data_IF_769458878348
#
_entry.id   IF_769458878348
#
_cell.length_a   1.000
_cell.length_b   1.000
_cell.length_c   1.000
_cell.angle_alpha   90.00
_cell.angle_beta   90.00
_cell.angle_gamma   90.00
#
_symmetry.space_group_name_H-M   'P 1'
#
loop_
_entity.id
_entity.type
_entity.pdbx_description
1 polymer ?
#
# COMPACT_ATOMS: atom_id res chain seq x y z
N UNK A 1 24.18 -32.52 11.68
CA UNK A 1 23.20 -32.53 10.78
C UNK A 1 22.34 -31.15 10.33
N UNK A 2 22.97 -30.13 9.52
CA UNK A 2 21.84 -29.02 9.51
C UNK A 2 20.75 -29.16 8.74
N UNK A 3 19.96 -28.68 9.25
CA UNK A 3 18.47 -28.95 8.97
C UNK A 3 17.96 -27.60 8.05
N UNK A 4 17.57 -27.59 6.87
CA UNK A 4 17.38 -27.15 6.38
C UNK A 4 16.24 -26.54 5.90
N UNK A 5 15.27 -26.83 6.54
CA UNK A 5 13.58 -27.14 7.10
C UNK A 5 13.47 -25.86 7.45
N UNK A 6 12.43 -25.56 6.18
CA UNK A 6 12.56 -23.99 6.27
C UNK A 6 11.67 -23.53 7.24
N UNK A 7 11.33 -21.99 7.85
CA UNK A 7 11.17 -21.26 9.23
C UNK A 7 9.52 -21.07 8.58
N UNK A 8 9.26 -20.69 7.13
CA UNK A 8 8.13 -20.66 6.59
C UNK A 8 7.93 -21.56 5.52
N UNK A 9 6.95 -21.98 5.41
CA UNK A 9 6.64 -23.10 4.38
C UNK A 9 5.67 -22.73 3.55
N UNK A 10 5.79 -22.86 2.18
CA UNK A 10 4.77 -22.06 1.26
C UNK A 10 4.67 -20.52 0.68
N UNK A 11 6.05 -20.10 1.29
CA UNK A 11 6.38 -19.03 0.55
C UNK A 11 8.01 -19.07 -0.11
N UNK A 12 8.18 -17.97 -1.25
CA UNK A 12 9.35 -18.80 -2.05
C UNK A 12 10.08 -17.46 -1.34
N UNK A 13 11.35 -18.47 -1.68
CA UNK A 13 12.20 -17.47 -0.80
C UNK A 13 12.45 -16.16 -1.60
N UNK A 14 12.98 -15.30 -0.62
CA UNK A 14 13.48 -14.06 -0.93
C UNK A 14 14.66 -13.99 -1.73
N UNK A 15 15.65 -14.39 -1.87
CA UNK A 15 16.74 -14.44 -2.90
C UNK A 15 16.17 -15.30 -4.12
N UNK A 16 15.36 -15.59 -4.35
CA UNK A 16 15.16 -16.38 -5.54
C UNK A 16 14.17 -15.49 -6.30
N UNK A 17 13.32 -15.06 -5.71
CA UNK A 17 12.50 -14.17 -6.38
C UNK A 17 11.73 -13.02 -4.86
N UNK A 18 12.27 -11.95 -5.38
CA UNK A 18 11.82 -10.87 -4.07
C UNK A 18 10.79 -10.80 -4.50
N UNK A 19 9.82 -10.30 -5.27
CA UNK A 19 8.24 -9.63 -5.65
C UNK A 19 7.72 -10.74 -5.44
N UNK A 20 8.00 -12.04 -5.35
CA UNK A 20 6.88 -13.44 -5.15
C UNK A 20 7.06 -13.58 -3.90
N UNK A 21 8.24 -13.09 -3.29
CA UNK A 21 8.60 -13.47 -1.56
C UNK A 21 7.17 -12.20 -0.98
N UNK A 22 7.31 -11.10 -1.29
CA UNK A 22 7.04 -9.99 -1.08
C UNK A 22 5.14 -10.04 -1.10
N UNK A 23 4.70 -10.47 -1.74
CA UNK A 23 3.62 -11.35 -2.19
C UNK A 23 3.41 -12.32 -1.40
N UNK A 24 3.96 -13.47 -0.89
CA UNK A 24 3.21 -14.35 -0.34
C UNK A 24 3.53 -14.06 1.26
N UNK A 25 4.53 -13.49 1.86
CA UNK A 25 4.58 -12.99 3.07
C UNK A 25 2.87 -12.38 3.37
N UNK A 26 2.72 -11.09 2.85
CA UNK A 26 1.54 -10.23 2.75
C UNK A 26 0.27 -10.62 2.63
N UNK A 27 0.39 -11.96 1.70
CA UNK A 27 -1.16 -13.00 1.83
C UNK A 27 -0.96 -14.06 3.10
N UNK A 28 0.11 -14.60 2.96
CA UNK A 28 0.19 -15.67 4.39
C UNK A 28 0.56 -15.40 5.51
N UNK A 29 0.39 -13.83 5.89
CA UNK A 29 0.58 -13.42 6.93
C UNK A 29 -1.01 -12.57 7.30
N UNK A 30 -1.64 -12.86 6.37
CA UNK A 30 -3.14 -12.44 6.54
C UNK A 30 -3.18 -11.01 6.18
N UNK A 31 -2.41 -10.35 5.72
CA UNK A 31 -2.57 -8.74 6.26
C UNK A 31 -3.17 -7.81 4.84
N UNK A 32 -3.39 -9.04 3.62
CA UNK A 32 -3.79 -8.31 3.06
C UNK A 32 -5.04 -9.62 1.76
N UNK A 33 -6.03 -9.44 1.11
CA UNK A 33 -6.99 -10.07 0.22
C UNK A 33 -7.15 -9.60 -1.24
N UNK A 34 -7.10 -10.30 -2.11
CA UNK A 34 -7.17 -9.27 -3.33
C UNK A 34 -8.92 -9.50 -3.48
N UNK A 35 -9.66 -8.30 -4.24
CA UNK A 35 -10.52 -8.25 -5.02
C UNK A 35 -10.71 -8.78 -6.47
N UNK A 36 -12.07 -8.88 -6.82
CA UNK A 36 -12.30 -8.85 -8.28
C UNK A 36 -11.90 -7.93 -9.36
N UNK A 37 -11.39 -6.45 -9.07
CA UNK A 37 -11.02 -4.94 -9.30
C UNK A 37 -9.62 -5.31 -9.07
N UNK A 38 -9.13 -5.51 -10.27
CA UNK A 38 -7.73 -5.53 -10.47
C UNK A 38 -7.09 -3.99 -10.00
N UNK A 39 -5.69 -4.37 -8.92
CA UNK A 39 -5.42 -2.99 -8.06
C UNK A 39 -6.25 -2.63 -7.11
N UNK A 40 -7.28 -3.04 -6.83
CA UNK A 40 -7.83 -2.78 -5.61
C UNK A 40 -7.86 -4.00 -4.51
N UNK A 41 -7.45 -4.01 -3.15
CA UNK A 41 -7.24 -5.29 -2.40
C UNK A 41 -7.83 -4.65 -1.20
N UNK A 42 -8.34 -5.44 -0.06
CA UNK A 42 -8.33 -5.28 1.03
C UNK A 42 -7.92 -5.05 2.03
N UNK A 43 -7.07 -4.27 2.71
CA UNK A 43 -6.22 -4.29 3.49
C UNK A 43 -6.75 -5.17 5.45
N UNK A 44 -6.24 -5.85 5.69
CA UNK A 44 -6.75 -6.48 6.81
C UNK A 44 -6.32 -5.92 7.89
N UNK A 45 -7.12 -6.34 9.22
CA UNK A 45 -7.23 -5.50 10.12
C UNK A 45 -5.47 -5.49 10.90
N UNK A 46 -4.55 -6.49 10.46
CA UNK A 46 -3.11 -6.33 10.60
C UNK A 46 -2.43 -5.84 9.97
N UNK A 47 -2.50 -5.21 8.70
CA UNK A 47 -1.97 -4.91 7.66
C UNK A 47 -2.89 -3.52 8.00
N UNK A 48 -3.81 -3.28 8.24
CA UNK A 48 -4.23 -1.71 8.08
C UNK A 48 -3.67 -1.26 10.01
N UNK A 49 -3.37 -2.20 10.97
CA UNK A 49 -2.72 -1.66 11.89
C UNK A 49 -1.25 -1.32 11.44
N UNK A 50 -0.39 -2.11 10.71
CA UNK A 50 1.17 -1.37 10.43
C UNK A 50 0.66 0.31 9.55
N UNK A 51 -0.24 -0.17 8.81
CA UNK A 51 -0.55 1.84 8.10
C UNK A 51 -1.19 2.53 9.08
N UNK A 52 -1.80 2.09 10.42
CA UNK A 52 -1.92 3.17 11.16
C UNK A 52 -1.08 3.58 12.03
N UNK A 53 -0.44 2.89 11.95
CA UNK A 53 1.03 3.40 13.02
C UNK A 53 1.95 3.92 12.10
N UNK A 54 1.85 4.12 10.94
CA UNK A 54 2.96 4.97 9.64
C UNK A 54 2.10 6.38 9.93
N UNK A 55 0.56 6.41 9.84
CA UNK A 55 0.03 7.27 9.20
C UNK A 55 0.24 7.93 10.81
N UNK A 56 0.03 7.99 11.94
CA UNK A 56 -0.29 8.94 12.86
C UNK A 56 1.42 9.10 13.67
N UNK A 57 2.24 8.30 13.29
CA UNK A 57 3.59 8.85 13.39
C UNK A 57 4.08 9.89 12.77
N UNK A 58 3.81 9.75 11.11
CA UNK A 58 3.78 10.81 10.30
C UNK A 58 2.80 11.96 10.71
N UNK A 59 2.02 11.82 10.86
CA UNK A 59 1.06 12.75 11.31
C UNK A 59 1.66 13.84 12.27
N UNK A 60 1.65 13.50 13.10
CA UNK A 60 2.81 13.89 14.53
C UNK A 60 3.92 15.02 14.15
N UNK A 61 4.41 14.05 12.99
CA UNK A 61 6.00 14.81 12.91
C UNK A 61 5.75 16.19 12.09
N UNK A 62 4.98 15.61 10.94
CA UNK A 62 3.88 16.92 10.18
C UNK A 62 3.59 18.17 10.98
N UNK A 63 2.49 18.15 12.02
CA UNK A 63 2.19 18.84 12.79
C UNK A 63 3.34 19.71 13.83
N UNK A 64 4.01 18.74 14.07
CA UNK A 64 5.00 19.74 14.65
C UNK A 64 5.88 20.67 14.11
N UNK A 65 5.97 20.54 12.87
CA UNK A 65 6.04 21.50 11.96
C UNK A 65 5.01 22.86 11.21
N UNK A 66 3.94 22.64 12.16
CA UNK A 66 2.93 23.88 12.08
C UNK A 66 2.13 23.59 10.39
N UNK A 67 2.11 22.24 10.21
CA UNK A 67 1.32 21.44 9.62
C UNK A 67 -0.05 21.27 10.14
N UNK A 68 -1.38 21.68 9.31
CA UNK A 68 -2.71 21.22 9.76
C UNK A 68 -3.31 20.91 8.37
N UNK A 69 -4.10 19.39 9.07
CA UNK A 69 -5.16 18.55 8.16
C UNK A 69 -5.83 19.69 7.50
N UNK A 70 -6.07 19.08 6.64
CA UNK A 70 -7.61 19.34 5.84
C UNK A 70 -8.14 18.47 4.61
N UNK A 71 -9.60 18.67 4.92
CA UNK A 71 -10.32 17.17 4.18
C UNK A 71 -10.30 18.09 3.09
N UNK A 72 -10.47 17.52 1.87
CA UNK A 72 -10.95 18.11 0.11
C UNK A 72 -11.86 17.33 -0.42
N UNK A 73 -12.64 17.77 -0.85
CA UNK A 73 -13.95 16.50 -1.76
C UNK A 73 -13.23 16.16 -2.71
N UNK A 74 -13.73 14.58 -2.82
CA UNK A 74 -13.26 13.39 -3.20
C UNK A 74 -13.80 13.86 -4.55
N UNK A 75 -15.07 14.55 -5.34
CA UNK A 75 -15.12 14.60 -6.46
C UNK A 75 -14.54 16.04 -7.03
N UNK A 76 -13.97 16.05 -8.13
CA UNK A 76 -13.94 17.29 -8.91
C UNK A 76 -14.57 17.21 -10.41
N UNK A 77 -14.45 18.73 -10.78
CA UNK A 77 -15.32 18.84 -11.75
C UNK A 77 -14.63 18.30 -13.26
N UNK A 78 -14.53 17.64 -14.11
CA UNK A 78 -14.22 16.69 -14.97
C UNK A 78 -13.31 18.18 -16.23
N UNK A 79 -13.99 19.28 -16.02
CA UNK A 79 -12.91 20.76 -16.42
C UNK A 79 -11.80 20.43 -16.38
N UNK A 80 -11.51 20.31 -14.85
CA UNK A 80 -10.10 20.82 -14.07
C UNK A 80 -9.40 19.43 -14.68
N UNK A 81 -9.70 17.90 -14.79
CA UNK A 81 -9.20 17.35 -15.30
C UNK A 81 -8.79 17.53 -16.47
N UNK A 82 -9.50 18.03 -17.53
CA UNK A 82 -9.18 19.03 -18.99
C UNK A 82 -7.96 19.67 -18.64
N UNK A 83 -8.18 20.57 -17.83
CA UNK A 83 -6.96 21.76 -17.61
C UNK A 83 -5.81 21.07 -17.51
N UNK A 84 -5.50 20.19 -16.41
CA UNK A 84 -4.34 19.73 -16.28
C UNK A 84 -3.57 18.68 -17.43
N UNK A 85 -4.44 18.41 -18.42
CA UNK A 85 -4.42 17.16 -19.38
C UNK A 85 -2.89 16.84 -19.89
N UNK A 86 -2.39 18.36 -19.95
CA UNK A 86 -1.20 18.44 -20.94
C UNK A 86 0.06 17.77 -19.68
N UNK A 87 0.01 18.63 -18.55
CA UNK A 87 0.81 18.15 -17.30
C UNK A 87 0.81 17.01 -16.81
N UNK A 88 -0.31 16.28 -17.14
CA UNK A 88 -0.81 14.89 -16.69
C UNK A 88 -0.50 13.68 -17.51
N UNK A 89 -0.01 14.41 -19.19
CA UNK A 89 0.07 12.87 -19.78
C UNK A 89 0.34 11.99 -19.66
N UNK A 90 0.03 10.99 -19.58
CA UNK A 90 0.60 9.20 -19.24
C UNK A 90 0.02 9.48 -17.66
N UNK A 91 -0.77 9.81 -17.21
CA UNK A 91 -1.67 9.79 -16.10
C UNK A 91 -2.96 10.13 -16.14
N UNK A 92 -2.81 10.70 -17.05
CA UNK A 92 -4.55 11.06 -17.45
C UNK A 92 -5.32 9.57 -17.86
N UNK A 93 -6.11 9.49 -17.83
CA UNK A 93 -7.16 7.81 -17.62
C UNK A 93 -7.41 8.36 -19.47
#
# INVERSE_FOLDING_TARGET
>A
MANNKKLVEAITSMEEDFAQWYTDVVKKADLIDYTSVKGCMVIKPAGYAIWENIQNELDRRFKETGVENVYLPMFIPESLLQKEKVHVEGFAP
#
